data_IF_161132958406
#
_entry.id   IF_161132958406
#
_cell.length_a   1.000
_cell.length_b   1.000
_cell.length_c   1.000
_cell.angle_alpha   90.00
_cell.angle_beta   90.00
_cell.angle_gamma   90.00
#
_symmetry.space_group_name_H-M   'P 1'
#
loop_
_entity.id
_entity.type
_entity.pdbx_description
1 polymer ?
#
# COMPACT_ATOMS: atom_id res chain seq x y z
N UNK A 1 2.53 -4.95 1.89
CA UNK A 1 2.33 -3.69 1.16
C UNK A 1 2.18 -2.55 2.87
N UNK A 2 1.15 -3.09 3.32
CA UNK A 2 0.74 -2.95 5.00
C UNK A 2 1.71 -2.60 5.67
N UNK A 3 2.58 -3.42 6.14
CA UNK A 3 3.79 -3.33 6.90
C UNK A 3 4.79 -2.61 6.24
N UNK A 4 5.03 -2.39 5.28
CA UNK A 4 5.39 -1.24 5.04
C UNK A 4 5.20 0.07 4.84
N UNK A 5 3.73 -0.15 4.62
CA UNK A 5 3.07 1.63 4.93
C UNK A 5 2.80 2.22 6.38
N UNK A 6 2.99 0.91 7.32
CA UNK A 6 2.60 1.28 8.95
C UNK A 6 4.36 1.35 9.28
N UNK A 7 5.20 0.94 8.50
CA UNK A 7 6.31 1.49 8.90
C UNK A 7 6.61 2.91 8.55
N UNK A 8 6.58 3.59 7.34
CA UNK A 8 6.82 4.87 6.83
C UNK A 8 5.39 5.70 7.83
N UNK A 9 4.21 5.29 7.96
CA UNK A 9 3.36 5.77 9.14
C UNK A 9 4.17 6.39 10.02
N UNK A 10 4.65 5.27 10.97
CA UNK A 10 5.38 5.56 12.14
C UNK A 10 5.95 6.13 12.32
N UNK A 11 7.42 6.37 11.12
CA UNK A 11 8.24 7.01 11.31
C UNK A 11 7.84 8.69 11.35
N UNK A 12 6.59 8.52 10.10
CA UNK A 12 6.10 10.19 10.41
C UNK A 12 5.75 10.30 11.36
N UNK A 13 5.22 10.02 11.95
CA UNK A 13 4.31 10.21 13.52
C UNK A 13 4.94 10.51 14.32
N UNK A 14 6.31 9.50 14.55
CA UNK A 14 7.13 10.26 15.56
C UNK A 14 7.90 11.49 14.82
N UNK A 15 7.82 12.03 13.91
CA UNK A 15 8.84 13.38 13.21
C UNK A 15 7.21 14.44 13.49
N UNK A 16 6.94 13.96 14.02
CA UNK A 16 5.17 15.46 14.23
C UNK A 16 4.45 15.58 13.48
N UNK A 17 4.19 14.38 12.28
CA UNK A 17 3.40 14.61 11.01
C UNK A 17 1.98 14.33 12.31
N UNK A 18 1.17 14.82 11.71
CA UNK A 18 -0.30 14.72 12.40
C UNK A 18 -0.84 13.19 11.44
N UNK A 19 -2.27 12.62 12.16
CA UNK A 19 -2.10 10.97 11.44
C UNK A 19 -2.82 11.36 10.48
N UNK A 20 -3.77 12.24 9.93
CA UNK A 20 -3.79 12.76 8.62
C UNK A 20 -3.25 12.77 7.19
N UNK A 21 -1.75 13.57 7.91
CA UNK A 21 -0.74 13.56 7.24
C UNK A 21 -0.22 12.61 6.54
N UNK A 22 0.23 11.91 8.04
CA UNK A 22 0.67 10.53 7.67
C UNK A 22 -0.23 9.28 6.61
N UNK A 23 -1.17 9.64 7.50
CA UNK A 23 -1.99 8.45 6.22
C UNK A 23 -2.10 9.40 4.87
N UNK A 24 -2.07 10.22 4.45
CA UNK A 24 -1.84 11.01 3.17
C UNK A 24 -0.79 10.72 2.13
N UNK A 25 0.46 10.97 3.29
CA UNK A 25 1.96 10.76 2.34
C UNK A 25 2.01 9.56 2.54
N UNK A 26 1.69 8.30 2.85
CA UNK A 26 2.09 6.91 2.67
C UNK A 26 0.95 5.99 1.89
N UNK A 27 -0.73 6.13 2.35
CA UNK A 27 -1.42 5.17 1.77
C UNK A 27 -2.33 5.92 0.31
N UNK A 28 -2.64 7.08 0.64
CA UNK A 28 -3.50 7.98 -0.29
C UNK A 28 -2.40 8.35 -1.51
N UNK A 29 -0.97 8.74 -1.32
CA UNK A 29 -0.17 8.98 -2.02
C UNK A 29 0.16 7.78 -2.54
N UNK A 30 0.16 6.29 -2.26
CA UNK A 30 0.94 5.37 -3.15
C UNK A 30 -0.62 4.84 -4.18
N UNK A 31 -1.74 4.86 -3.07
CA UNK A 31 -3.29 4.12 -3.49
C UNK A 31 -4.01 4.82 -4.57
N UNK A 32 -3.81 6.43 -4.29
CA UNK A 32 -4.56 7.10 -5.05
C UNK A 32 -4.04 8.02 -6.25
N UNK A 33 -2.39 8.02 -6.26
CA UNK A 33 -1.64 9.03 -7.24
C UNK A 33 -0.77 7.71 -8.00
N UNK A 34 0.33 7.22 -6.85
CA UNK A 34 1.38 6.73 -7.70
C UNK A 34 1.11 5.57 -8.26
N UNK A 35 0.61 4.64 -7.82
CA UNK A 35 0.24 3.24 -8.52
C UNK A 35 -0.45 3.88 -9.76
N UNK A 36 -1.08 4.39 -9.95
CA UNK A 36 -1.85 4.81 -11.51
C UNK A 36 -0.95 4.65 -12.39
N UNK A 37 -0.29 5.84 -12.38
CA UNK A 37 0.89 6.13 -13.13
C UNK A 37 1.99 4.61 -13.17
N UNK A 38 2.06 4.27 -12.34
CA UNK A 38 3.04 2.60 -12.61
C UNK A 38 1.96 1.75 -13.55
N UNK A 39 0.88 1.85 -13.38
CA UNK A 39 -0.14 0.44 -13.69
C UNK A 39 -0.47 1.39 -15.17
N UNK A 40 -0.67 2.58 -15.60
CA UNK A 40 -0.49 2.80 -16.85
C UNK A 40 0.43 2.95 -17.58
N UNK A 41 2.12 3.01 -17.13
CA UNK A 41 3.24 3.72 -18.14
C UNK A 41 4.41 3.03 -17.63
N UNK A 42 4.35 1.92 -16.28
CA UNK A 42 5.42 1.71 -15.50
C UNK A 42 6.17 2.51 -14.77
N UNK A 43 7.26 1.98 -13.78
CA UNK A 43 7.89 2.59 -12.79
C UNK A 43 9.00 3.60 -13.23
N UNK A 44 9.57 3.32 -14.49
CA UNK A 44 10.46 4.45 -15.19
C UNK A 44 9.53 5.68 -15.21
N UNK A 45 8.44 5.75 -15.70
CA UNK A 45 7.61 6.64 -16.20
C UNK A 45 7.00 7.37 -15.25
N UNK A 46 6.60 6.86 -13.82
CA UNK A 46 6.16 7.23 -12.83
C UNK A 46 7.77 8.36 -12.26
N UNK A 47 8.65 7.52 -12.07
CA UNK A 47 9.58 8.25 -11.88
C UNK A 47 10.35 9.51 -12.49
N UNK A 48 10.13 9.43 -14.16
CA UNK A 48 10.45 10.87 -15.02
C UNK A 48 9.60 11.70 -14.88
N UNK A 49 8.10 11.68 -14.30
CA UNK A 49 7.31 11.97 -14.02
C UNK A 49 6.28 13.11 -12.77
N UNK A 50 7.89 12.92 -11.75
CA UNK A 50 7.77 13.26 -10.53
C UNK A 50 8.80 14.43 -10.14
N UNK A 51 8.84 15.00 -9.43
CA UNK A 51 10.25 16.63 -9.34
C UNK A 51 11.31 15.83 -9.31
N UNK A 52 12.42 16.45 -9.72
CA UNK A 52 13.97 16.07 -9.55
C UNK A 52 14.28 15.42 -8.35
N UNK A 53 13.57 16.30 -7.18
CA UNK A 53 13.86 15.99 -6.30
C UNK A 53 13.60 14.28 -5.95
N UNK A 54 11.74 14.31 -5.94
CA UNK A 54 11.65 12.83 -5.84
C UNK A 54 11.97 11.63 -6.99
N UNK A 55 12.68 11.82 -8.14
CA UNK A 55 12.90 11.13 -8.62
C UNK A 55 14.39 10.90 -8.82
N UNK A 56 15.52 11.78 -7.87
CA UNK A 56 16.65 11.07 -7.43
C UNK A 56 16.68 10.18 -5.94
N UNK A 57 15.65 10.79 -5.12
CA UNK A 57 15.17 10.30 -4.00
C UNK A 57 15.07 8.50 -3.52
N UNK A 58 14.06 8.66 -4.89
CA UNK A 58 13.42 7.30 -5.36
C UNK A 58 14.36 6.50 -6.10
N UNK A 59 15.27 6.52 -6.97
CA UNK A 59 16.64 5.88 -7.24
C UNK A 59 17.48 5.80 -6.66
N UNK A 60 17.75 6.66 -5.16
CA UNK A 60 18.91 6.37 -4.08
C UNK A 60 18.70 5.77 -3.34
N UNK A 61 17.25 5.72 -2.66
CA UNK A 61 16.52 4.57 -1.89
C UNK A 61 16.45 3.45 -2.48
N UNK A 62 15.57 2.94 -3.45
CA UNK A 62 15.38 1.83 -4.32
C UNK A 62 16.30 0.76 -4.07
N UNK A 63 17.35 0.96 -3.88
CA UNK A 63 18.39 -0.28 -3.59
C UNK A 63 18.73 -0.41 -2.69
N UNK A 64 18.66 0.12 -1.56
CA UNK A 64 18.39 0.18 0.47
C UNK A 64 17.13 -0.79 0.59
N UNK A 65 15.93 -0.29 0.01
CA UNK A 65 14.46 -0.90 0.17
C UNK A 65 14.69 -2.40 -0.25
N UNK A 66 15.24 -2.51 -1.78
CA UNK A 66 15.27 -3.46 -1.94
C UNK A 66 16.45 -4.81 -0.99
N UNK A 67 17.71 -4.36 -0.88
CA UNK A 67 18.44 -4.92 0.20
C UNK A 67 17.40 -5.48 1.05
N UNK A 68 16.45 -4.65 1.84
CA UNK A 68 15.96 -5.06 3.21
C UNK A 68 14.59 -5.77 3.04
N UNK A 69 14.36 -5.76 1.80
CA UNK A 69 12.46 -7.01 1.47
C UNK A 69 13.05 -8.02 1.08
N UNK A 70 14.23 -8.11 0.40
CA UNK A 70 14.50 -8.90 -0.25
C UNK A 70 14.91 -10.66 -0.04
N UNK A 71 15.47 -10.55 1.69
CA UNK A 71 15.99 -11.67 2.03
C UNK A 71 14.36 -12.48 2.58
N UNK A 72 13.21 -11.32 2.88
CA UNK A 72 12.02 -11.59 3.53
C UNK A 72 11.28 -12.41 2.28
N UNK A 73 11.67 -11.84 0.99
CA UNK A 73 10.95 -12.39 0.05
C UNK A 73 11.27 -13.86 -0.76
N UNK A 74 12.98 -13.97 0.08
CA UNK A 74 13.69 -15.33 -0.35
C UNK A 74 12.71 -16.77 0.59
N UNK A 75 12.71 -15.84 2.15
CA UNK A 75 12.18 -16.74 3.00
C UNK A 75 10.75 -16.98 2.64
N UNK A 76 9.81 -15.76 2.09
CA UNK A 76 8.77 -16.64 1.74
C UNK A 76 8.38 -17.68 0.82
N UNK A 77 9.62 -17.43 -0.47
CA UNK A 77 9.26 -18.12 -1.78
C UNK A 77 9.67 -19.40 -1.07
N UNK A 78 10.89 -20.32 -0.25
CA UNK A 78 10.90 -21.11 0.17
C UNK A 78 10.18 -21.86 1.17
N UNK A 79 9.43 -20.98 1.94
CA UNK A 79 8.29 -21.61 3.00
C UNK A 79 6.91 -22.01 1.78
N UNK A 80 6.97 -21.63 0.79
CA UNK A 80 5.71 -21.64 -0.21
C UNK A 80 5.85 -22.73 -1.11
N UNK A 81 7.64 -22.21 -1.51
CA UNK A 81 7.96 -23.83 -2.42
C UNK A 81 7.80 -25.02 -1.79
N UNK A 82 8.44 -25.43 -0.29
CA UNK A 82 8.65 -26.37 0.92
C UNK A 82 7.74 -26.57 1.43
N UNK A 83 5.55 -25.96 0.97
CA UNK A 83 4.44 -26.45 1.27
C UNK A 83 4.49 -26.09 3.00
N UNK A 84 5.38 -25.33 3.26
CA UNK A 84 5.63 -24.86 4.83
C UNK A 84 4.58 -24.25 5.24
N UNK A 85 4.15 -23.05 4.76
CA UNK A 85 2.91 -22.10 3.78
C UNK A 85 1.44 -22.97 4.47
N UNK A 86 1.86 -23.34 3.02
CA UNK A 86 0.34 -24.15 2.82
C UNK A 86 -0.53 -25.21 3.98
N UNK A 87 0.63 -25.75 4.61
CA UNK A 87 0.48 -26.65 5.86
C UNK A 87 0.50 -25.89 7.22
N UNK A 88 1.11 -24.45 7.28
CA UNK A 88 0.61 -23.77 8.26
C UNK A 88 -0.80 -23.00 8.32
N UNK A 89 -1.26 -22.77 7.25
CA UNK A 89 -2.31 -22.09 6.56
C UNK A 89 -3.90 -23.28 6.81
N UNK A 90 -3.49 -24.49 6.33
CA UNK A 90 -4.52 -25.41 6.80
C UNK A 90 -4.85 -25.77 8.15
N UNK A 91 -3.56 -25.57 8.71
CA UNK A 91 -3.56 -26.34 10.93
C UNK A 91 -4.26 -24.90 11.50
N UNK A 92 -3.90 -23.75 11.01
CA UNK A 92 -4.81 -22.56 11.46
C UNK A 92 -6.18 -22.21 11.70
N UNK A 93 -6.53 -22.56 10.04
CA UNK A 93 -7.80 -22.25 9.38
C UNK A 93 -8.40 -22.87 9.59
N UNK A 94 -7.91 -24.49 10.17
CA UNK A 94 -8.74 -25.43 10.44
C UNK A 94 -9.05 -25.61 12.18
N UNK A 95 -8.54 -24.47 12.76
CA UNK A 95 -9.46 -24.66 14.02
C UNK A 95 -10.55 -23.91 14.25
N UNK A 96 -11.72 -24.75 15.36
CA UNK A 96 -12.47 -24.26 15.28
C UNK A 96 -13.14 -22.53 16.32
N UNK A 97 -12.18 -21.99 16.49
CA UNK A 97 -11.81 -20.74 16.73
C UNK A 97 -11.03 -20.16 15.80
N UNK A 98 -10.79 -20.52 14.59
CA UNK A 98 -10.47 -19.46 13.72
C UNK A 98 -11.04 -18.63 13.19
N UNK A 99 -12.31 -18.11 13.14
CA UNK A 99 -13.37 -16.82 12.75
C UNK A 99 -12.85 -15.96 13.73
N UNK A 100 -12.78 -16.29 15.37
CA UNK A 100 -12.66 -15.45 16.24
C UNK A 100 -11.26 -14.52 16.48
N UNK A 101 -10.66 -15.78 16.28
CA UNK A 101 -9.08 -15.59 16.38
C UNK A 101 -8.85 -14.67 15.11
N UNK A 102 -9.38 -14.83 13.80
CA UNK A 102 -9.13 -13.73 12.43
C UNK A 102 -9.87 -12.45 12.88
N UNK A 103 -10.87 -12.04 13.21
CA UNK A 103 -11.81 -10.86 13.74
C UNK A 103 -10.77 -10.20 14.60
N UNK A 104 -10.15 -10.76 15.65
CA UNK A 104 -9.31 -10.02 16.79
C UNK A 104 -8.10 -9.60 15.79
N UNK A 105 -7.44 -10.61 15.07
CA UNK A 105 -6.25 -9.79 14.41
C UNK A 105 -6.80 -8.45 13.67
N UNK A 106 -7.68 -8.68 12.74
CA UNK A 106 -8.50 -7.87 11.57
C UNK A 106 -8.43 -6.28 12.68
N UNK A 107 -9.54 -6.67 13.96
CA UNK A 107 -10.15 -5.59 14.74
C UNK A 107 -8.98 -5.10 15.29
N UNK A 108 -7.87 -5.48 15.58
CA UNK A 108 -6.52 -4.81 15.92
C UNK A 108 -5.56 -3.66 15.09
N UNK A 109 -5.96 -4.10 13.53
CA UNK A 109 -5.32 -3.41 12.05
C UNK A 109 -6.39 -2.29 12.22
N UNK A 110 -7.70 -2.59 12.33
CA UNK A 110 -8.56 -1.81 12.21
C UNK A 110 -8.76 -0.04 13.22
N UNK A 111 -8.62 -0.80 14.62
CA UNK A 111 -8.88 0.24 15.36
C UNK A 111 -7.37 0.95 15.44
N UNK A 112 -5.93 0.47 14.96
CA UNK A 112 -4.65 1.15 14.65
C UNK A 112 -4.96 3.02 14.36
N UNK A 113 -4.51 3.48 15.00
CA UNK A 113 -3.87 4.64 14.50
C UNK A 113 -4.35 5.10 13.17
N UNK A 114 -3.47 4.71 12.51
CA UNK A 114 -3.22 4.85 10.66
C UNK A 114 -4.87 4.58 10.44
N UNK A 115 -5.17 3.43 10.61
CA UNK A 115 -6.42 2.78 9.96
C UNK A 115 -7.36 3.46 10.15
N UNK A 116 -7.69 4.16 11.54
CA UNK A 116 -8.65 4.95 11.82
C UNK A 116 -8.48 6.20 11.09
N UNK A 117 -7.12 6.74 10.95
CA UNK A 117 -7.53 8.34 10.29
C UNK A 117 -7.62 8.07 8.80
N UNK A 118 -7.37 7.15 8.45
CA UNK A 118 -7.73 6.37 7.36
C UNK A 118 -9.36 6.24 6.90
N UNK A 119 -9.64 6.23 7.82
CA UNK A 119 -11.51 5.42 7.55
C UNK A 119 -11.94 7.22 7.70
N UNK A 120 -11.06 8.46 8.22
CA UNK A 120 -11.84 9.98 8.58
C UNK A 120 -11.40 10.59 7.59
N UNK A 121 -9.82 9.93 6.61
CA UNK A 121 -9.65 10.91 5.39
C UNK A 121 -10.60 10.26 4.18
N UNK A 122 -10.75 8.61 3.90
CA UNK A 122 -11.57 8.24 2.47
C UNK A 122 -13.17 8.84 3.22
N UNK A 123 -13.59 9.00 4.53
CA UNK A 123 -14.95 9.61 4.68
C UNK A 123 -14.79 11.50 4.16
N UNK A 124 -13.80 11.38 3.98
CA UNK A 124 -13.89 12.99 3.54
C UNK A 124 -13.28 13.29 2.25
N UNK A 125 -13.15 12.22 1.80
CA UNK A 125 -12.45 12.26 -0.15
C UNK A 125 -13.42 13.11 -0.69
N UNK A 126 -13.37 13.55 -1.46
CA UNK A 126 -13.98 14.30 -2.65
C UNK A 126 -14.37 13.41 -3.76
N UNK A 127 -15.53 12.93 -3.94
CA UNK A 127 -16.34 12.57 -4.63
C UNK A 127 -16.32 13.18 -6.17
N UNK A 128 -15.73 13.12 -6.94
CA UNK A 128 -16.08 13.73 -8.30
C UNK A 128 -17.38 13.06 -8.73
N UNK A 129 -18.45 13.64 -9.13
CA UNK A 129 -18.98 13.28 -10.24
C UNK A 129 -17.88 13.24 -11.27
N UNK A 130 -18.35 12.23 -12.33
CA UNK A 130 -17.10 12.17 -13.61
C UNK A 130 -17.39 13.10 -14.12
N UNK A 131 -16.37 14.57 -14.12
CA UNK A 131 -15.99 15.14 -14.85
C UNK A 131 -16.22 15.08 -16.15
N UNK A 132 -17.03 15.91 -17.28
CA UNK A 132 -17.57 15.71 -18.55
C UNK A 132 -16.46 15.74 -19.20
N UNK A 133 -15.73 15.23 -20.30
CA UNK A 133 -14.24 14.75 -20.61
C UNK A 133 -13.33 13.92 -20.22
N UNK A 134 -14.15 12.90 -18.76
CA UNK A 134 -13.17 12.28 -18.24
C UNK A 134 -12.27 11.07 -19.53
N UNK A 135 -13.02 10.97 -20.44
CA UNK A 135 -12.57 9.97 -21.63
C UNK A 135 -11.08 11.03 -22.74
N UNK A 136 -11.28 11.95 -21.96
CA UNK A 136 -9.98 12.92 -22.71
C UNK A 136 -8.79 13.09 -21.67
N UNK A 137 -9.16 13.26 -20.49
CA UNK A 137 -7.60 13.01 -19.25
C UNK A 137 -6.85 12.23 -19.73
N UNK A 138 -5.44 11.92 -19.92
CA UNK A 138 -4.33 11.52 -19.70
C UNK A 138 -4.29 10.77 -18.49
N UNK A 139 -4.64 9.56 -18.32
CA UNK A 139 -4.63 8.29 -17.38
C UNK A 139 -6.22 7.66 -16.85
N UNK A 140 -7.30 8.02 -17.96
CA UNK A 140 -8.57 7.50 -17.75
C UNK A 140 -9.05 6.36 -18.48
N UNK A 141 -7.62 5.73 -20.00
CA UNK A 141 -7.52 5.10 -21.06
C UNK A 141 -7.95 3.13 -20.45
N UNK A 142 -7.87 3.59 -19.49
CA UNK A 142 -7.90 1.95 -18.61
C UNK A 142 -8.82 1.55 -18.10
N UNK A 143 -9.76 2.40 -18.12
CA UNK A 143 -11.06 1.49 -17.68
C UNK A 143 -12.09 1.60 -18.90
N UNK A 144 -11.97 0.85 -19.46
CA UNK A 144 -12.94 0.00 -20.76
C UNK A 144 -12.93 -1.48 -19.91
N UNK A 145 -14.23 -1.61 -20.28
CA UNK A 145 -14.76 -3.08 -19.65
C UNK A 145 -13.57 -4.20 -20.26
N UNK A 146 -13.71 -5.28 -19.10
CA UNK A 146 -13.76 -6.56 -19.71
C UNK A 146 -15.44 -6.53 -19.20
#
# INVERSE_FOLDING_TARGET
LAGIMEAQYDVLRKNGHSPSEAFNETVEELTQSLIRLVDENGMDWMYSNCSATAQRGALDWKPKFKKATLPVFTDLYEAVKSQKEARHVIKVCGTADYKQKLDAELKVMRESEMWQAGAAVRALRPHEKAKANADKATGVKGRGAN
#
